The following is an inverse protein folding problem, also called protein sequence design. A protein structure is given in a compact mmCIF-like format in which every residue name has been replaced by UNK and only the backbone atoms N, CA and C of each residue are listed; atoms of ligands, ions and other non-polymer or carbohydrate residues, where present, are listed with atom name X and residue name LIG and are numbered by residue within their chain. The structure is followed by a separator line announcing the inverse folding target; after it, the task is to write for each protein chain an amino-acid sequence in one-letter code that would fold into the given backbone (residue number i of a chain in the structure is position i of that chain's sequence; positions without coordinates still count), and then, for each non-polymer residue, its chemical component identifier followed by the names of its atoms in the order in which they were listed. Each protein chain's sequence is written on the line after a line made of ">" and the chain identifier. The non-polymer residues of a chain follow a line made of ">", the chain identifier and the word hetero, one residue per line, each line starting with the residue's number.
data_IF_774895363221
#
_entry.id   IF_774895363221
#
_cell.length_a   1.000
_cell.length_b   1.000
_cell.length_c   1.000
_cell.angle_alpha   90.00
_cell.angle_beta   90.00
_cell.angle_gamma   90.00
#
_symmetry.space_group_name_H-M   'P 1'
#
loop_
_entity.id
_entity.type
_entity.pdbx_description
1 polymer ?
#
# COMPACT_ATOMS: atom_id res chain seq x y z
N UNK A 1 52.70 35.90 -43.37
CA UNK A 1 52.79 35.14 -43.35
C UNK A 1 52.24 34.30 -41.58
N UNK A 2 51.80 33.65 -41.66
CA UNK A 2 51.07 32.57 -41.06
C UNK A 2 49.57 31.99 -41.16
N UNK A 3 49.59 30.62 -41.64
CA UNK A 3 48.26 30.25 -42.07
C UNK A 3 47.65 29.23 -40.57
N UNK A 4 46.87 29.69 -40.02
CA UNK A 4 46.19 28.36 -39.42
C UNK A 4 44.75 28.01 -39.54
N UNK A 5 44.99 26.58 -39.66
CA UNK A 5 43.85 25.67 -40.14
C UNK A 5 42.95 25.19 -38.99
N UNK A 6 41.94 24.94 -39.43
CA UNK A 6 40.52 24.11 -38.95
C UNK A 6 41.32 23.04 -37.52
N UNK A 7 40.41 22.91 -36.82
CA UNK A 7 39.70 21.42 -36.31
C UNK A 7 38.16 21.98 -36.15
N UNK A 8 37.33 21.58 -36.19
CA UNK A 8 35.94 21.48 -36.46
C UNK A 8 35.94 20.08 -35.70
N UNK A 9 35.90 20.12 -34.25
CA UNK A 9 35.50 18.18 -33.66
C UNK A 9 33.92 18.69 -33.47
N UNK A 10 33.28 17.64 -34.18
CA UNK A 10 31.78 17.58 -33.72
C UNK A 10 31.62 15.84 -33.54
N UNK A 11 31.60 15.93 -31.73
CA UNK A 11 31.76 15.24 -30.82
C UNK A 11 30.35 14.45 -31.21
N UNK A 12 29.97 13.55 -31.41
CA UNK A 12 28.20 12.85 -31.66
C UNK A 12 28.27 11.83 -30.66
N UNK A 13 27.38 12.50 -29.31
CA UNK A 13 27.08 12.01 -28.03
C UNK A 13 25.57 10.78 -28.40
N UNK A 14 26.59 9.92 -28.44
CA UNK A 14 25.62 8.46 -28.51
C UNK A 14 24.50 8.74 -27.36
N UNK A 15 23.29 9.28 -27.33
CA UNK A 15 22.53 8.67 -26.20
C UNK A 15 22.07 7.27 -26.31
N UNK A 16 23.12 6.72 -25.93
CA UNK A 16 22.12 4.93 -25.38
C UNK A 16 21.05 5.17 -24.27
N UNK A 17 20.07 5.23 -25.37
CA UNK A 17 18.76 4.67 -24.54
C UNK A 17 18.99 3.60 -23.70
N UNK A 18 19.12 3.30 -22.33
CA UNK A 18 19.10 2.67 -21.40
C UNK A 18 17.58 1.91 -21.66
N UNK A 19 16.98 1.25 -22.36
CA UNK A 19 15.57 0.09 -21.94
C UNK A 19 15.98 -1.01 -21.11
N UNK A 20 15.79 -0.97 -20.03
CA UNK A 20 16.04 -1.36 -18.91
C UNK A 20 14.52 -2.23 -18.59
N UNK A 21 14.25 -3.03 -19.22
CA UNK A 21 13.33 -4.02 -19.26
C UNK A 21 13.19 -4.30 -17.46
N UNK A 22 13.19 -3.51 -16.69
CA UNK A 22 12.49 -3.87 -14.89
C UNK A 22 12.17 -4.73 -15.08
N UNK A 23 12.39 -6.26 -14.88
CA UNK A 23 11.69 -7.38 -14.38
C UNK A 23 11.37 -6.81 -12.67
N UNK A 24 9.86 -6.94 -12.31
CA UNK A 24 9.36 -6.66 -11.57
C UNK A 24 9.73 -7.69 -10.64
N UNK A 25 10.46 -7.41 -9.40
CA UNK A 25 10.17 -8.84 -8.46
C UNK A 25 9.35 -9.28 -7.69
N UNK A 26 9.21 -10.51 -7.11
CA UNK A 26 8.40 -10.99 -6.71
C UNK A 26 7.77 -10.46 -5.48
N UNK A 27 8.39 -9.36 -4.59
CA UNK A 27 7.72 -8.38 -3.67
C UNK A 27 6.59 -7.33 -4.07
N UNK A 28 7.36 -6.97 -4.95
CA UNK A 28 6.85 -5.71 -5.68
C UNK A 28 5.41 -6.23 -6.83
N UNK A 29 5.50 -7.55 -7.11
CA UNK A 29 4.52 -8.18 -8.13
C UNK A 29 3.19 -8.48 -6.56
N UNK A 30 3.89 -9.25 -5.43
CA UNK A 30 3.00 -8.97 -4.23
C UNK A 30 2.25 -8.24 -4.09
N UNK A 31 2.93 -7.17 -4.04
CA UNK A 31 2.26 -5.67 -3.54
C UNK A 31 1.34 -5.22 -4.56
N UNK A 32 1.49 -5.46 -5.96
CA UNK A 32 0.76 -5.41 -7.17
C UNK A 32 -0.85 -5.77 -7.26
N UNK A 33 -0.88 -6.82 -6.35
CA UNK A 33 -2.16 -7.69 -5.87
C UNK A 33 -2.96 -7.69 -5.07
N UNK A 34 -2.71 -6.65 -4.12
CA UNK A 34 -3.47 -6.69 -3.23
C UNK A 34 -4.80 -6.20 -3.72
N UNK A 35 -5.48 -6.87 -2.49
CA UNK A 35 -7.20 -6.45 -2.64
C UNK A 35 -7.51 -5.21 -1.62
N UNK A 36 -8.42 -4.59 -2.17
CA UNK A 36 -9.16 -3.96 -1.11
C UNK A 36 -9.50 -4.98 -0.02
N UNK A 37 -10.19 -4.19 1.19
CA UNK A 37 -11.38 -4.86 2.31
C UNK A 37 -12.41 -3.96 1.81
N UNK A 38 -12.44 -2.74 1.14
CA UNK A 38 -13.74 -1.45 1.59
C UNK A 38 -13.33 -0.64 -0.19
N UNK A 39 -14.65 -0.84 -0.83
CA UNK A 39 -15.04 -0.25 -2.25
C UNK A 39 -15.69 0.57 -1.89
N UNK A 40 -15.14 2.16 -1.90
CA UNK A 40 -16.53 3.24 -1.96
C UNK A 40 -16.84 3.77 -3.81
N UNK A 41 -17.89 4.46 -3.63
CA UNK A 41 -18.08 4.80 -4.94
C UNK A 41 -17.39 5.95 -5.56
N UNK A 42 -16.55 7.08 -4.63
CA UNK A 42 -15.76 7.63 -5.45
C UNK A 42 -14.46 7.68 -4.20
N UNK A 43 -13.34 8.64 -4.84
CA UNK A 43 -11.76 8.95 -4.23
C UNK A 43 -12.36 9.80 -3.73
N UNK A 44 -11.57 9.99 -2.49
CA UNK A 44 -11.69 11.24 -1.40
C UNK A 44 -12.52 11.22 -0.32
N UNK A 45 -12.97 12.16 0.53
CA UNK A 45 -13.87 12.21 1.40
C UNK A 45 -13.39 12.15 2.78
N UNK A 46 -14.54 12.20 3.68
CA UNK A 46 -13.41 12.53 5.11
C UNK A 46 -13.53 11.38 5.70
N UNK A 47 -12.79 10.93 6.79
CA UNK A 47 -12.41 10.12 7.76
C UNK A 47 -12.94 10.53 8.99
N UNK A 48 -13.78 9.97 9.98
CA UNK A 48 -13.88 10.47 11.35
C UNK A 48 -13.74 9.14 12.21
N UNK A 49 -12.95 9.41 12.90
CA UNK A 49 -12.56 8.46 14.50
C UNK A 49 -13.28 8.43 15.34
N UNK A 50 -14.51 7.73 15.72
CA UNK A 50 -15.09 7.73 16.61
C UNK A 50 -15.05 6.87 18.06
N UNK A 51 -13.95 5.84 18.20
CA UNK A 51 -13.42 4.97 19.05
C UNK A 51 -12.02 5.08 18.79
N UNK A 52 -11.47 5.15 19.88
CA UNK A 52 -9.87 5.67 19.88
C UNK A 52 -9.30 3.66 19.93
N UNK A 53 -7.95 4.35 18.95
CA UNK A 53 -7.01 2.43 18.40
C UNK A 53 -6.38 2.46 19.80
N UNK A 54 -6.71 0.96 19.99
CA UNK A 54 -5.59 0.04 20.70
C UNK A 54 -4.50 -0.76 20.19
N UNK A 55 -3.09 -0.72 20.21
CA UNK A 55 -2.70 -1.95 19.52
C UNK A 55 -2.86 -2.91 20.05
N UNK A 56 -2.66 -4.33 19.37
CA UNK A 56 -2.51 -5.53 19.44
C UNK A 56 -1.01 -5.50 20.89
N UNK A 57 -0.97 -6.31 22.15
CA UNK A 57 0.78 -6.10 22.81
C UNK A 57 1.49 -6.81 21.64
N UNK A 58 1.05 -7.80 21.19
CA UNK A 58 2.30 -8.49 20.03
C UNK A 58 2.15 -8.69 19.16
N UNK A 59 1.33 -7.66 18.09
CA UNK A 59 1.56 -7.64 16.59
C UNK A 59 1.32 -5.85 16.61
N UNK A 60 1.50 -6.12 15.39
CA UNK A 60 0.57 -4.45 14.96
C UNK A 60 -0.89 -4.06 14.08
N UNK A 61 -1.68 -5.26 14.63
CA UNK A 61 -2.91 -4.46 13.98
C UNK A 61 -3.47 -3.70 15.24
N UNK A 62 -4.82 -3.25 15.45
CA UNK A 62 -5.74 -2.59 16.67
C UNK A 62 -6.41 -4.07 16.43
N UNK A 63 -6.82 -3.70 18.50
CA UNK A 63 -7.99 -4.89 18.63
C UNK A 63 -9.24 -3.74 19.11
N UNK A 64 -8.88 -2.61 19.31
CA UNK A 64 -10.11 -1.56 19.59
C UNK A 64 -9.97 -0.62 18.55
N UNK A 65 -10.97 0.53 18.17
CA UNK A 65 -11.16 1.51 17.80
C UNK A 65 -12.21 1.40 16.25
N UNK A 66 -12.64 2.31 15.92
CA UNK A 66 -13.65 2.50 14.91
C UNK A 66 -13.65 3.94 13.82
N UNK A 67 -14.08 3.43 12.52
CA UNK A 67 -13.23 4.48 11.76
C UNK A 67 -14.75 4.15 10.95
N UNK A 68 -15.38 5.87 10.86
CA UNK A 68 -16.49 5.95 9.65
C UNK A 68 -15.72 6.75 8.49
N UNK A 69 -15.96 6.12 7.21
CA UNK A 69 -15.84 7.05 6.09
C UNK A 69 -16.61 7.93 5.42
N UNK A 70 -16.85 8.86 4.74
CA UNK A 70 -17.84 9.94 5.02
C UNK A 70 -17.73 10.14 3.31
N UNK A 71 -18.56 10.25 2.63
CA UNK A 71 -18.56 11.16 1.20
C UNK A 71 -20.09 11.79 1.25
N UNK A 72 -20.57 12.80 0.97
CA UNK A 72 -21.06 13.90 0.62
C UNK A 72 -22.14 13.97 1.80
N UNK A 73 -21.40 14.00 3.20
CA UNK A 73 -22.13 14.15 4.69
C UNK A 73 -22.49 13.11 5.00
N UNK A 74 -22.40 12.15 4.63
CA UNK A 74 -23.35 10.85 4.65
C UNK A 74 -22.07 9.31 4.99
N UNK A 75 -22.48 8.83 5.93
CA UNK A 75 -21.31 7.83 6.61
C UNK A 75 -21.64 6.91 5.50
N UNK A 76 -20.66 5.76 4.62
CA UNK A 76 -20.76 5.05 3.26
C UNK A 76 -20.18 3.66 4.31
N UNK A 77 -19.11 3.78 5.09
CA UNK A 77 -18.64 2.70 5.20
C UNK A 77 -18.53 2.53 6.79
N UNK A 78 -18.07 1.54 7.81
CA UNK A 78 -17.41 1.79 9.06
C UNK A 78 -16.90 0.22 9.72
N UNK A 79 -15.50 1.05 9.96
CA UNK A 79 -14.19 -0.03 10.48
C UNK A 79 -14.87 -0.40 11.78
N UNK A 80 -15.11 -1.30 12.73
CA UNK A 80 -14.91 -1.54 13.96
C UNK A 80 -13.75 -2.74 14.57
N UNK A 81 -12.60 -2.10 14.65
CA UNK A 81 -11.37 -3.12 15.21
C UNK A 81 -11.23 -4.06 16.07
N UNK A 82 -12.82 -3.73 17.01
CA UNK A 82 -12.90 -4.77 18.48
C UNK A 82 -13.18 -4.20 19.37
N UNK A 83 -13.21 -5.11 20.64
CA UNK A 83 -12.94 -4.64 21.83
C UNK A 83 -12.40 -4.96 23.16
N UNK A 84 -10.78 -4.86 22.54
CA UNK A 84 -9.42 -5.06 22.97
C UNK A 84 -9.26 -6.27 23.03
N UNK A 85 -10.38 -7.60 22.72
CA UNK A 85 -9.48 -9.13 22.74
C UNK A 85 -8.10 -9.06 21.72
N UNK A 86 -7.50 -9.76 21.63
CA UNK A 86 -6.14 -10.36 20.90
C UNK A 86 -7.06 -11.05 19.71
N UNK A 87 -7.55 -10.85 18.83
CA UNK A 87 -8.05 -11.45 17.61
C UNK A 87 -7.69 -10.34 16.71
N UNK A 88 -7.24 -10.65 15.39
CA UNK A 88 -6.97 -9.83 14.24
C UNK A 88 -8.21 -9.92 13.53
N UNK A 89 -9.40 -9.81 14.40
CA UNK A 89 -10.89 -9.59 13.37
C UNK A 89 -11.70 -7.98 13.38
N UNK A 90 -11.74 -7.35 12.08
CA UNK A 90 -12.26 -6.41 11.81
C UNK A 90 -13.46 -6.40 11.01
N UNK A 91 -14.66 -5.87 11.90
CA UNK A 91 -15.91 -5.67 10.83
C UNK A 91 -16.28 -4.77 10.40
N UNK A 92 -16.12 -4.58 9.19
CA UNK A 92 -17.07 -4.07 8.02
C UNK A 92 -18.55 -3.77 8.21
N UNK A 93 -19.40 -2.65 8.58
CA UNK A 93 -20.04 -2.09 8.48
C UNK A 93 -20.54 -1.30 6.67
N UNK A 94 -20.94 -1.73 5.30
CA UNK A 94 -21.29 -1.05 4.16
C UNK A 94 -22.32 -1.49 4.07
N UNK A 95 -23.25 -0.56 3.15
CA UNK A 95 -24.76 -0.62 2.72
C UNK A 95 -25.17 -1.67 3.43
N UNK A 96 -25.21 -1.45 4.97
CA UNK A 96 -26.13 -1.78 5.80
C UNK A 96 -25.71 -3.56 5.92
N UNK A 97 -24.76 -4.46 5.30
CA UNK A 97 -24.29 -5.17 5.76
C UNK A 97 -23.16 -4.84 6.30
N UNK A 98 -23.27 -6.10 7.28
CA UNK A 98 -21.74 -6.59 8.31
C UNK A 98 -21.27 -7.70 7.92
N UNK A 99 -19.93 -7.57 7.55
CA UNK A 99 -18.88 -8.61 6.95
C UNK A 99 -17.50 -8.28 7.76
N UNK A 100 -16.41 -9.27 7.72
CA UNK A 100 -15.25 -9.55 8.52
C UNK A 100 -14.51 -9.54 7.95
N UNK A 101 -13.09 -9.27 8.44
CA UNK A 101 -11.72 -9.53 7.76
C UNK A 101 -10.62 -9.48 8.59
N UNK A 102 -9.71 -10.31 8.19
CA UNK A 102 -8.85 -10.38 9.02
C UNK A 102 -7.42 -9.70 8.94
N UNK A 103 -6.47 -9.06 10.00
CA UNK A 103 -5.85 -7.77 9.54
C UNK A 103 -4.64 -8.60 9.56
N UNK A 104 -4.30 -9.98 10.54
CA UNK A 104 -2.98 -10.24 10.03
C UNK A 104 -3.47 -11.61 9.14
N UNK A 105 -2.14 -11.84 8.55
CA UNK A 105 -2.35 -12.71 7.32
C UNK A 105 -0.98 -13.57 7.55
N UNK A 106 -1.11 -13.97 8.45
CA UNK A 106 0.16 -15.83 8.34
C UNK A 106 0.11 -16.33 7.06
N UNK A 107 -0.66 -16.73 6.44
CA UNK A 107 -0.25 -17.71 5.27
C UNK A 107 -1.17 -16.33 4.21
N UNK A 108 -0.28 -16.11 3.02
CA UNK A 108 -0.95 -15.09 1.98
C UNK A 108 -0.06 -16.16 0.25
N UNK A 109 -0.59 -15.85 -0.35
CA UNK A 109 -0.44 -16.42 -1.90
C UNK A 109 -0.90 -15.48 -2.89
N UNK A 110 0.30 -15.14 -4.04
CA UNK A 110 0.06 -14.69 -5.04
C UNK A 110 0.68 -15.04 -6.08
N UNK A 111 0.05 -14.75 -7.69
CA UNK A 111 0.14 -15.80 -8.38
C UNK A 111 -0.11 -17.55 -8.31
N UNK A 112 -0.33 -18.24 -7.78
CA UNK A 112 -0.60 -19.11 -6.75
C UNK A 112 0.84 -19.80 -6.09
N UNK A 113 1.82 -18.82 -5.85
CA UNK A 113 2.87 -19.27 -5.12
C UNK A 113 2.76 -18.44 -3.22
N UNK A 114 3.42 -19.58 -2.48
CA UNK A 114 2.98 -18.86 -1.11
C UNK A 114 3.86 -17.53 -0.73
N UNK A 115 3.59 -17.13 -0.31
CA UNK A 115 4.28 -15.51 0.01
C UNK A 115 5.48 -16.14 1.20
N UNK A 116 6.40 -15.61 0.89
CA UNK A 116 7.66 -15.31 2.02
C UNK A 116 7.24 -14.68 3.31
N UNK A 117 6.15 -13.48 3.31
CA UNK A 117 5.65 -12.51 3.86
C UNK A 117 4.82 -13.00 4.85
N UNK A 118 4.53 -12.53 6.05
CA UNK A 118 3.21 -12.62 6.95
C UNK A 118 2.82 -10.87 6.71
N UNK A 119 1.61 -10.75 6.64
CA UNK A 119 0.82 -9.07 6.31
C UNK A 119 0.38 -9.06 7.49
N UNK A 120 0.07 -7.63 8.02
CA UNK A 120 -0.29 -7.28 8.99
C UNK A 120 -1.21 -5.82 8.39
N UNK A 121 -2.07 -5.78 8.07
CA UNK A 121 -3.09 -4.56 7.51
C UNK A 121 -3.60 -3.76 8.85
N UNK A 122 -2.59 -2.83 8.91
CA UNK A 122 -2.59 -1.66 10.30
C UNK A 122 -3.95 -0.90 9.76
N UNK A 123 -3.86 -0.63 8.52
CA UNK A 123 -5.14 0.31 8.06
C UNK A 123 -6.01 -0.39 6.63
N UNK A 124 -7.11 -0.26 6.52
CA UNK A 124 -7.95 -1.38 5.81
C UNK A 124 -7.56 -0.54 4.56
N UNK A 125 -7.77 -1.35 3.59
CA UNK A 125 -6.99 -0.88 2.63
C UNK A 125 -8.31 -0.77 1.39
N UNK A 126 -8.69 0.17 0.99
CA UNK A 126 -9.57 1.39 0.30
C UNK A 126 -9.52 1.14 -1.24
N UNK A 127 -10.26 0.98 -2.29
CA UNK A 127 -10.47 1.33 -3.81
C UNK A 127 -11.83 2.26 -3.60
N UNK A 128 -11.86 2.25 -4.64
CA UNK A 128 -13.29 3.45 -5.30
C UNK A 128 -13.48 3.42 -6.34
N UNK A 129 -14.53 3.36 -7.07
CA UNK A 129 -15.09 3.00 -8.65
C UNK A 129 -14.80 4.00 -9.61
N UNK A 130 -14.30 5.18 -9.26
CA UNK A 130 -13.64 5.93 -9.84
C UNK A 130 -12.18 5.89 -10.48
N UNK A 131 -11.75 4.88 -9.48
CA UNK A 131 -10.07 4.95 -8.82
C UNK A 131 -9.67 3.57 -9.67
N UNK A 132 -8.81 3.19 -10.78
CA UNK A 132 -8.34 2.11 -10.77
C UNK A 132 -7.14 1.48 -9.53
N UNK A 133 -6.60 2.59 -8.68
CA UNK A 133 -5.29 1.78 -7.43
C UNK A 133 -6.27 1.71 -6.51
N UNK A 134 -5.82 1.47 -5.33
CA UNK A 134 -6.04 1.34 -3.57
C UNK A 134 -5.81 2.96 -3.59
N UNK A 135 -6.70 3.43 -2.70
CA UNK A 135 -6.07 4.87 -2.87
C UNK A 135 -6.02 4.95 -1.27
N UNK A 136 -5.84 4.28 -0.40
CA UNK A 136 -5.57 4.72 1.08
C UNK A 136 -5.32 3.08 1.34
N UNK A 137 -4.71 3.42 2.86
CA UNK A 137 -5.06 1.81 3.82
C UNK A 137 -3.15 1.13 3.38
N UNK A 138 -3.33 0.98 4.74
CA UNK A 138 -1.58 0.75 5.27
C UNK A 138 -1.18 -0.94 5.46
N UNK A 139 -0.57 -1.92 5.11
CA UNK A 139 0.15 -2.67 5.47
C UNK A 139 1.58 -3.08 5.79
N UNK A 140 1.62 -3.50 6.62
CA UNK A 140 3.39 -4.24 7.43
C UNK A 140 3.27 -5.22 6.87
N UNK A 141 4.49 -5.89 6.19
CA UNK A 141 5.32 -6.72 5.91
C UNK A 141 6.24 -7.86 6.86
N UNK A 142 6.06 -8.37 7.38
CA UNK A 142 7.34 -9.34 8.03
C UNK A 142 8.02 -10.55 7.29
N UNK A 143 9.27 -11.21 7.28
CA UNK A 143 9.36 -12.22 6.97
C UNK A 143 9.06 -13.02 7.68
N UNK A 144 8.66 -14.17 7.11
CA UNK A 144 7.72 -15.59 7.30
C UNK A 144 8.78 -16.79 8.37
N UNK A 145 9.39 -16.26 8.39
CA UNK A 145 10.60 -17.74 9.01
C UNK A 145 11.17 -16.70 10.01
N UNK A 146 11.43 -15.66 9.84
CA UNK A 146 12.08 -14.97 10.89
C UNK A 146 11.15 -13.39 11.93
N UNK A 147 10.16 -13.20 11.70
CA UNK A 147 9.22 -12.37 11.88
C UNK A 147 10.02 -11.02 11.63
N UNK A 148 10.88 -10.66 11.52
CA UNK A 148 11.46 -9.44 11.21
C UNK A 148 10.97 -8.45 10.17
N UNK A 149 10.31 -7.54 10.58
CA UNK A 149 9.71 -6.36 9.66
C UNK A 149 10.60 -6.01 8.63
N UNK A 150 9.81 -6.04 7.32
CA UNK A 150 10.31 -6.00 6.01
C UNK A 150 9.96 -4.77 5.66
N UNK A 151 9.01 -4.24 5.48
CA UNK A 151 8.53 -3.43 5.17
C UNK A 151 6.94 -2.46 5.39
N UNK A 152 6.81 -1.38 5.27
CA UNK A 152 5.57 -0.81 5.47
C UNK A 152 5.38 -0.05 4.01
N UNK A 153 3.70 -0.52 3.62
CA UNK A 153 3.40 0.10 2.28
C UNK A 153 1.95 0.67 2.76
N UNK A 154 2.21 2.43 2.23
CA UNK A 154 0.95 3.36 2.61
C UNK A 154 0.74 3.48 0.87
N UNK A 155 -0.71 2.93 0.93
CA UNK A 155 -1.43 3.37 -0.44
C UNK A 155 -1.97 4.90 -0.27
N UNK A 156 -1.53 5.91 0.47
CA UNK A 156 -2.43 6.99 0.48
C UNK A 156 -3.07 7.73 1.12
N UNK A 157 -3.69 8.87 0.95
CA UNK A 157 -4.66 9.39 1.85
C UNK A 157 -6.13 9.57 1.35
N UNK A 158 -6.73 8.73 0.14
CA UNK A 158 -7.51 8.68 -0.54
C UNK A 158 -8.00 9.31 -1.96
N UNK A 159 -7.09 10.15 -2.00
CA UNK A 159 -6.65 10.65 -3.36
C UNK A 159 -6.70 9.87 -4.61
N UNK A 160 -7.35 10.16 -5.57
CA UNK A 160 -7.28 9.51 -6.87
C UNK A 160 -5.55 9.17 -7.60
N UNK A 161 -4.60 9.11 -6.96
CA UNK A 161 -3.33 8.80 -8.27
C UNK A 161 -2.36 7.29 -7.86
N UNK A 162 -1.52 7.02 -8.62
CA UNK A 162 -0.86 6.09 -8.29
C UNK A 162 0.31 6.26 -7.16
N UNK A 163 0.48 6.95 -5.98
CA UNK A 163 1.53 6.85 -5.58
C UNK A 163 0.86 6.11 -3.97
N UNK A 164 2.07 5.23 -3.55
CA UNK A 164 2.26 5.22 -2.76
C UNK A 164 3.28 5.06 -2.05
N UNK A 165 3.12 4.89 -0.32
CA UNK A 165 4.70 4.77 -0.30
C UNK A 165 5.27 3.68 0.65
N UNK A 166 6.23 3.49 0.68
CA UNK A 166 7.44 2.45 0.94
C UNK A 166 8.68 2.80 2.19
N UNK A 167 8.61 2.42 3.44
CA UNK A 167 9.67 2.15 4.19
C UNK A 167 10.25 0.99 4.57
N UNK A 168 11.27 0.61 4.84
CA UNK A 168 12.01 -0.16 5.06
C UNK A 168 12.64 -0.45 6.26
N UNK A 169 13.16 -1.77 6.86
CA UNK A 169 14.39 -1.66 8.10
C UNK A 169 15.81 -1.22 7.12
N UNK A 170 16.18 -1.55 6.09
CA UNK A 170 17.58 -1.53 5.60
C UNK A 170 17.89 -0.01 5.36
N UNK A 171 17.20 0.66 5.21
CA UNK A 171 17.01 1.69 4.71
C UNK A 171 16.59 3.26 6.05
N UNK A 172 16.70 2.75 7.22
CA UNK A 172 16.63 2.71 8.77
C UNK A 172 15.10 3.35 8.91
N UNK A 173 14.30 3.26 8.18
CA UNK A 173 12.97 3.49 7.87
C UNK A 173 12.16 4.90 7.38
N UNK A 174 13.20 4.63 6.27
CA UNK A 174 13.34 5.95 5.27
C UNK A 174 11.87 5.59 4.42
N UNK A 175 11.34 6.78 4.06
CA UNK A 175 9.97 6.36 3.58
C UNK A 175 10.07 7.13 1.77
N UNK A 176 10.09 6.66 0.92
CA UNK A 176 10.10 6.27 -0.30
C UNK A 176 8.68 6.10 -1.14
N UNK A 177 8.73 7.03 -2.30
CA UNK A 177 7.45 7.10 -3.24
C UNK A 177 7.31 6.43 -4.68
N UNK A 178 6.40 5.68 -4.54
CA UNK A 178 6.74 5.22 -6.03
C UNK A 178 5.45 5.21 -6.48
N UNK A 179 5.83 4.58 -7.61
CA UNK A 179 4.12 4.50 -8.85
C UNK A 179 3.67 3.36 -8.80
N UNK A 180 2.06 2.52 -8.35
CA UNK A 180 1.93 1.54 -8.82
C UNK A 180 1.82 0.99 -9.87
N UNK A 181 1.93 2.02 -10.79
CA UNK A 181 2.13 1.45 -12.04
C UNK A 181 3.10 0.48 -12.55
N UNK A 182 4.22 1.02 -11.79
CA UNK A 182 5.50 0.62 -11.79
C UNK A 182 5.41 -1.20 -11.70
N UNK A 183 4.59 -1.07 -10.76
CA UNK A 183 4.02 -2.91 -10.38
C UNK A 183 3.06 -3.44 -10.88
N UNK A 184 2.13 -2.96 -11.96
CA UNK A 184 1.38 -3.48 -12.85
C UNK A 184 1.80 -3.88 -13.86
N UNK A 185 2.20 -5.55 -14.02
CA UNK A 185 2.90 -6.02 -15.46
C UNK A 185 2.07 -7.27 -15.35
#
# INVERSE_FOLDING_TARGET
>A
MKKTIFILSVLSILIYSCNKNKKIDDFSREISLESAQITLSNSGGDVNITESFVKSSSNDYYTTGEIEYIQNGNIVAKVNFGDGEENSIANLTQDGNISTFELQLDESYYDGKKSKYKKVIVEPLIKSNDCEYIIAGIIKYYDYDSGAWVATIDFGDRTCDEWATKSTYDDNGETFVFSLDDWKK
#
